data_IF_038817566990
#
_entry.id   IF_038817566990
#
_cell.length_a   1.000
_cell.length_b   1.000
_cell.length_c   1.000
_cell.angle_alpha   90.00
_cell.angle_beta   90.00
_cell.angle_gamma   90.00
#
_symmetry.space_group_name_H-M   'P 1'
#
loop_
_entity.id
_entity.type
_entity.pdbx_description
1 polymer ?
#
# COMPACT_ATOMS: atom_id res chain seq x y z
N UNK A 1 -32.20 22.95 -30.53
CA UNK A 1 -31.92 23.24 -29.20
C UNK A 1 -31.05 22.27 -28.29
N UNK A 2 -30.48 22.56 -27.92
CA UNK A 2 -29.35 21.99 -26.65
C UNK A 2 -30.34 21.17 -25.79
N UNK A 3 -29.95 19.59 -25.68
CA UNK A 3 -30.62 18.54 -25.34
C UNK A 3 -29.83 18.74 -23.42
N UNK A 4 -29.04 19.37 -23.16
CA UNK A 4 -28.02 19.57 -22.27
C UNK A 4 -28.41 20.03 -21.14
N UNK A 5 -28.79 19.70 -20.14
CA UNK A 5 -29.06 20.31 -18.74
C UNK A 5 -28.52 21.90 -18.59
N UNK A 6 -27.29 22.15 -19.47
CA UNK A 6 -26.58 23.62 -19.29
C UNK A 6 -26.98 24.39 -20.38
N UNK A 7 -27.73 23.50 -21.46
CA UNK A 7 -27.95 24.00 -22.95
C UNK A 7 -28.79 25.55 -23.43
N UNK A 8 -29.63 26.05 -21.82
CA UNK A 8 -30.33 27.30 -22.51
C UNK A 8 -29.51 28.63 -22.99
N UNK A 9 -27.99 28.79 -22.15
CA UNK A 9 -27.87 30.32 -23.25
C UNK A 9 -27.05 29.49 -24.65
N UNK A 10 -26.63 28.31 -25.21
CA UNK A 10 -25.98 28.11 -26.07
C UNK A 10 -26.43 28.02 -27.38
N UNK A 11 -26.38 28.92 -28.72
CA UNK A 11 -27.07 28.62 -29.55
C UNK A 11 -26.49 27.64 -30.87
N UNK A 12 -25.42 26.77 -30.41
CA UNK A 12 -24.99 25.52 -31.31
C UNK A 12 -24.63 24.61 -30.31
N UNK A 13 -24.48 23.42 -31.16
CA UNK A 13 -24.38 22.45 -30.19
C UNK A 13 -22.57 22.03 -30.44
N UNK A 14 -22.33 21.14 -29.33
CA UNK A 14 -21.02 20.57 -29.48
C UNK A 14 -20.68 19.40 -30.18
N UNK A 15 -19.64 19.40 -30.99
CA UNK A 15 -19.45 18.21 -31.93
C UNK A 15 -19.29 16.97 -31.44
N UNK A 16 -19.36 15.89 -31.79
CA UNK A 16 -19.98 14.69 -31.19
C UNK A 16 -18.28 14.12 -30.05
N UNK A 17 -17.34 14.63 -31.13
CA UNK A 17 -16.00 14.21 -30.03
C UNK A 17 -15.49 15.00 -28.99
N UNK A 18 -16.01 16.09 -28.95
CA UNK A 18 -16.26 17.41 -28.00
C UNK A 18 -16.61 16.43 -26.79
N UNK A 19 -18.03 16.21 -27.23
CA UNK A 19 -18.62 15.09 -25.95
C UNK A 19 -17.74 14.16 -25.38
N UNK A 20 -17.21 13.58 -26.53
CA UNK A 20 -16.17 12.59 -26.28
C UNK A 20 -15.04 12.90 -25.24
N UNK A 21 -14.28 13.55 -25.94
CA UNK A 21 -13.69 14.48 -24.95
C UNK A 21 -13.37 14.78 -23.41
N UNK A 22 -14.65 15.16 -23.22
CA UNK A 22 -15.17 15.80 -21.95
C UNK A 22 -15.77 14.97 -20.94
N UNK A 23 -15.97 13.96 -22.06
CA UNK A 23 -17.00 12.72 -20.78
C UNK A 23 -16.15 12.26 -19.71
N UNK A 24 -16.27 12.13 -18.69
CA UNK A 24 -15.82 11.46 -17.44
C UNK A 24 -16.44 10.00 -17.31
N UNK A 25 -17.53 9.61 -17.76
CA UNK A 25 -17.65 8.65 -17.12
C UNK A 25 -17.72 7.00 -17.42
N UNK A 26 -16.27 6.80 -17.88
CA UNK A 26 -15.99 5.94 -18.36
C UNK A 26 -15.07 5.45 -16.62
N UNK A 27 -14.33 6.01 -16.14
CA UNK A 27 -14.06 6.43 -14.99
C UNK A 27 -14.54 6.50 -13.75
N UNK A 28 -15.91 7.43 -13.56
CA UNK A 28 -17.03 8.03 -13.12
C UNK A 28 -17.91 7.05 -12.12
N UNK A 29 -18.25 5.76 -13.00
CA UNK A 29 -19.04 4.65 -12.77
C UNK A 29 -18.24 3.93 -11.66
N UNK A 30 -16.92 4.43 -11.51
CA UNK A 30 -16.80 3.49 -9.76
C UNK A 30 -16.95 4.31 -8.58
N UNK A 31 -17.68 5.56 -8.68
CA UNK A 31 -18.32 6.34 -7.99
C UNK A 31 -19.76 5.91 -7.90
N UNK A 32 -20.11 4.93 -8.77
CA UNK A 32 -21.82 5.31 -8.36
C UNK A 32 -22.18 5.02 -6.92
N UNK A 33 -21.83 3.86 -6.07
CA UNK A 33 -21.97 3.99 -4.60
C UNK A 33 -22.25 4.93 -3.99
N UNK A 34 -20.65 5.86 -4.13
CA UNK A 34 -20.63 7.10 -2.95
C UNK A 34 -21.57 8.55 -3.62
N UNK A 35 -21.48 8.59 -5.18
CA UNK A 35 -22.54 9.09 -5.13
C UNK A 35 -24.38 9.12 -5.25
N UNK A 36 -24.46 8.09 -4.90
CA UNK A 36 -25.81 7.33 -4.13
C UNK A 36 -25.96 7.48 -3.14
N UNK A 37 -24.84 7.25 -2.17
CA UNK A 37 -25.03 7.44 -0.57
C UNK A 37 -25.35 9.08 -0.66
N UNK A 38 -24.25 9.99 -1.14
CA UNK A 38 -24.50 11.14 -1.21
C UNK A 38 -25.85 11.90 -1.21
N UNK A 39 -26.10 11.36 -2.47
CA UNK A 39 -27.81 11.54 -3.10
C UNK A 39 -28.43 11.35 -2.06
N UNK A 40 -28.75 10.13 -1.16
CA UNK A 40 -29.45 9.60 -0.68
C UNK A 40 -29.54 10.72 1.12
N UNK A 41 -28.25 11.17 1.42
CA UNK A 41 -28.55 11.97 2.78
C UNK A 41 -28.49 13.33 2.17
N UNK A 42 -28.21 13.68 1.07
CA UNK A 42 -28.56 14.92 0.90
C UNK A 42 -30.09 14.79 0.36
N UNK A 43 -31.11 14.13 0.03
CA UNK A 43 -32.40 14.41 -0.14
C UNK A 43 -33.17 13.76 1.21
N UNK A 44 -32.82 13.43 2.13
CA UNK A 44 -32.85 13.00 3.70
C UNK A 44 -32.80 14.08 3.86
N UNK A 45 -31.71 15.07 3.91
CA UNK A 45 -31.71 16.42 4.86
C UNK A 45 -32.79 17.31 4.00
N UNK A 46 -32.84 17.70 2.69
CA UNK A 46 -33.72 18.36 2.34
C UNK A 46 -35.54 18.17 2.48
N UNK A 47 -36.20 17.20 2.83
CA UNK A 47 -36.93 16.76 3.15
C UNK A 47 -37.04 17.26 4.72
N UNK A 48 -36.06 17.21 5.80
CA UNK A 48 -36.08 16.98 6.78
C UNK A 48 -36.30 19.17 7.40
N UNK A 49 -35.63 19.26 6.66
CA UNK A 49 -35.71 21.19 6.24
C UNK A 49 -36.72 21.64 5.47
N UNK A 50 -37.62 20.81 5.51
CA UNK A 50 -38.74 21.16 4.50
C UNK A 50 -38.71 21.98 3.06
N UNK A 51 -37.84 21.63 2.23
CA UNK A 51 -37.35 21.90 0.87
C UNK A 51 -37.78 21.28 -0.19
N UNK A 52 -37.82 20.03 0.29
CA UNK A 52 -38.72 18.91 -0.23
C UNK A 52 -39.44 18.29 0.49
N UNK A 53 -41.09 17.65 -0.20
CA UNK A 53 -41.90 16.50 0.94
C UNK A 53 -41.26 15.68 0.94
N UNK A 54 -41.80 14.78 2.08
CA UNK A 54 -41.51 13.62 2.50
C UNK A 54 -41.57 12.63 1.10
N UNK A 55 -42.88 12.60 0.89
CA UNK A 55 -42.99 11.62 -0.62
C UNK A 55 -42.24 11.68 -2.01
N UNK A 56 -41.66 12.98 -1.68
CA UNK A 56 -40.52 13.15 -2.49
C UNK A 56 -39.27 12.77 -2.38
N UNK A 57 -39.04 12.65 -1.10
CA UNK A 57 -37.67 12.26 -0.47
C UNK A 57 -37.78 11.03 -0.81
N UNK A 58 -38.63 10.00 0.00
CA UNK A 58 -39.16 9.05 -0.28
C UNK A 58 -38.82 8.24 -1.40
N UNK A 59 -39.52 8.40 -2.61
CA UNK A 59 -39.32 8.53 -3.93
C UNK A 59 -38.33 8.54 -4.59
N UNK A 60 -37.28 9.91 -4.35
CA UNK A 60 -36.13 10.03 -4.53
C UNK A 60 -35.21 8.71 -4.32
N UNK A 61 -34.97 8.13 -3.24
CA UNK A 61 -34.23 7.51 -2.41
C UNK A 61 -34.78 6.01 -2.55
N UNK A 62 -35.72 5.71 -2.84
CA UNK A 62 -36.44 4.52 -4.14
C UNK A 62 -35.64 4.36 -4.88
N UNK A 63 -35.90 5.13 -5.93
CA UNK A 63 -35.29 5.37 -7.24
C UNK A 63 -33.90 5.16 -7.30
N UNK A 64 -32.99 6.14 -6.37
CA UNK A 64 -31.80 5.39 -6.53
C UNK A 64 -30.66 4.61 -6.07
N UNK A 65 -31.77 3.64 -5.29
CA UNK A 65 -31.18 2.60 -4.29
C UNK A 65 -31.36 1.41 -5.39
N UNK A 66 -32.93 1.53 -6.47
CA UNK A 66 -33.14 0.93 -7.98
C UNK A 66 -32.25 0.87 -8.76
N UNK A 67 -31.70 2.77 -9.24
CA UNK A 67 -30.43 2.72 -9.61
C UNK A 67 -29.47 1.77 -9.55
N UNK A 68 -28.67 1.90 -8.24
CA UNK A 68 -27.39 1.51 -7.65
C UNK A 68 -27.74 -0.58 -7.99
N UNK A 69 -28.79 -0.85 -7.60
CA UNK A 69 -28.94 -2.07 -7.95
C UNK A 69 -29.07 -2.38 -9.55
N UNK A 70 -29.91 -2.06 -10.26
CA UNK A 70 -29.79 -2.29 -11.65
C UNK A 70 -28.34 -1.94 -12.64
N UNK A 71 -27.52 -1.27 -11.70
CA UNK A 71 -26.16 -0.63 -12.68
C UNK A 71 -25.41 -2.24 -12.21
N UNK A 72 -25.11 -2.62 -10.55
CA UNK A 72 -24.51 -3.39 -9.81
C UNK A 72 -25.01 -4.87 -10.65
N UNK A 73 -26.07 -4.97 -11.24
CA UNK A 73 -26.58 -6.61 -11.67
C UNK A 73 -26.68 -6.20 -13.39
N UNK A 74 -26.18 -4.79 -13.93
CA UNK A 74 -25.78 -5.29 -15.30
C UNK A 74 -26.70 -4.93 -16.14
N UNK A 75 -28.24 -4.31 -15.80
CA UNK A 75 -29.31 -4.14 -15.93
C UNK A 75 -29.65 -2.53 -16.76
N UNK A 76 -28.33 -1.58 -16.08
CA UNK A 76 -28.57 -0.30 -16.95
C UNK A 76 -26.96 -0.14 -17.66
N UNK A 77 -26.88 0.54 -18.67
CA UNK A 77 -25.84 1.18 -19.27
C UNK A 77 -25.49 3.01 -18.90
N UNK A 78 -24.35 3.15 -18.79
CA UNK A 78 -24.21 4.80 -18.28
C UNK A 78 -23.62 5.42 -19.79
N UNK A 79 -24.35 6.28 -20.30
CA UNK A 79 -24.27 6.75 -21.38
C UNK A 79 -22.89 7.96 -21.65
N UNK A 80 -21.36 7.89 -22.24
CA UNK A 80 -21.38 8.94 -22.62
C UNK A 80 -21.47 10.29 -22.93
N UNK A 81 -22.83 10.40 -23.73
CA UNK A 81 -23.07 11.66 -24.03
C UNK A 81 -24.23 12.30 -22.83
N UNK A 82 -24.12 11.81 -21.72
CA UNK A 82 -24.47 12.24 -20.47
C UNK A 82 -23.20 12.50 -19.39
N UNK A 83 -22.41 12.77 -20.19
CA UNK A 83 -20.54 12.98 -19.55
C UNK A 83 -20.42 12.37 -18.15
N UNK A 84 -21.23 12.58 -17.14
CA UNK A 84 -20.44 11.81 -15.70
C UNK A 84 -21.85 11.06 -14.98
N UNK A 85 -21.05 10.64 -14.14
CA UNK A 85 -22.27 9.36 -13.24
C UNK A 85 -23.21 10.71 -12.74
N UNK A 86 -22.72 11.76 -12.56
CA UNK A 86 -24.07 12.33 -11.72
C UNK A 86 -25.36 12.59 -12.36
N UNK A 87 -24.96 13.39 -14.27
CA UNK A 87 -26.06 13.58 -15.02
C UNK A 87 -26.95 12.11 -15.44
N UNK A 88 -25.73 10.70 -15.41
CA UNK A 88 -26.61 9.67 -15.69
C UNK A 88 -27.38 9.33 -14.77
N UNK A 89 -26.77 9.53 -13.56
CA UNK A 89 -27.88 8.96 -12.25
C UNK A 89 -29.11 9.91 -12.24
N UNK A 90 -29.09 11.19 -12.45
CA UNK A 90 -30.02 12.31 -12.24
C UNK A 90 -31.01 12.09 -13.83
N UNK A 91 -30.48 11.63 -14.88
CA UNK A 91 -31.59 11.39 -15.92
C UNK A 91 -31.99 9.84 -15.58
N UNK A 92 -31.33 9.12 -15.00
CA UNK A 92 -32.37 7.47 -14.88
C UNK A 92 -33.27 8.14 -13.65
N UNK A 93 -32.96 8.32 -12.89
CA UNK A 93 -33.77 9.00 -11.67
C UNK A 93 -35.42 9.83 -12.35
N UNK A 94 -34.69 10.85 -12.98
CA UNK A 94 -35.64 11.92 -13.38
C UNK A 94 -36.58 10.58 -14.61
N UNK A 95 -36.38 9.54 -15.48
CA UNK A 95 -36.90 8.77 -16.42
C UNK A 95 -38.03 7.81 -15.37
N UNK A 96 -37.55 7.26 -14.02
CA UNK A 96 -38.55 6.54 -13.05
C UNK A 96 -39.38 7.41 -12.24
N UNK A 97 -39.07 8.44 -11.88
CA UNK A 97 -40.26 9.14 -10.71
C UNK A 97 -40.45 10.11 -11.34
N UNK A 98 -40.04 10.97 -12.44
CA UNK A 98 -40.56 12.29 -13.04
C UNK A 98 -40.02 13.35 -12.37
N UNK A 99 -41.28 14.42 -12.21
CA UNK A 99 -40.42 15.64 -11.88
C UNK A 99 -39.72 16.16 -10.18
N UNK A 100 -39.84 14.89 -9.68
CA UNK A 100 -39.83 14.46 -7.91
C UNK A 100 -38.25 14.64 -8.33
N UNK A 101 -37.65 13.59 -9.56
CA UNK A 101 -35.74 12.94 -9.36
C UNK A 101 -35.34 15.04 -9.63
N UNK A 102 -35.81 15.46 -10.55
CA UNK A 102 -35.42 16.72 -10.52
C UNK A 102 -34.57 18.13 -9.49
N UNK A 103 -35.36 17.65 -8.30
CA UNK A 103 -35.25 18.17 -7.48
C UNK A 103 -34.34 17.84 -6.53
N UNK A 104 -33.78 16.85 -6.64
CA UNK A 104 -32.66 16.15 -6.29
C UNK A 104 -31.37 17.32 -5.85
N UNK A 105 -31.44 18.01 -7.18
CA UNK A 105 -30.29 18.90 -7.60
C UNK A 105 -30.54 20.07 -6.46
N UNK A 106 -31.51 20.76 -5.62
CA UNK A 106 -31.82 21.53 -4.94
C UNK A 106 -30.75 22.13 -3.85
N UNK A 107 -30.17 23.33 -4.19
CA UNK A 107 -29.39 23.20 -2.75
C UNK A 107 -27.52 22.57 -3.08
N UNK A 108 -27.61 21.66 -4.37
CA UNK A 108 -26.48 21.65 -4.13
C UNK A 108 -25.72 21.73 -5.57
N UNK A 109 -24.47 21.46 -5.81
CA UNK A 109 -23.49 21.78 -7.42
C UNK A 109 -22.91 20.48 -7.64
N UNK A 110 -22.62 20.27 -8.62
CA UNK A 110 -22.25 19.02 -8.92
C UNK A 110 -20.50 19.19 -8.27
N UNK A 111 -19.58 20.24 -8.18
CA UNK A 111 -18.63 20.47 -7.95
C UNK A 111 -18.75 20.31 -6.10
N UNK A 112 -19.27 20.65 -5.09
CA UNK A 112 -19.48 19.56 -3.85
C UNK A 112 -20.20 17.89 -3.92
N UNK A 113 -20.89 17.83 -4.75
CA UNK A 113 -21.18 16.38 -5.34
C UNK A 113 -20.10 15.44 -5.71
N UNK A 114 -19.52 15.65 -6.18
CA UNK A 114 -17.90 15.37 -6.95
C UNK A 114 -16.78 15.25 -5.95
N UNK A 115 -16.77 16.38 -4.89
CA UNK A 115 -15.41 16.21 -4.20
C UNK A 115 -16.41 15.39 -2.40
N UNK A 116 -17.41 15.14 -2.18
CA UNK A 116 -18.62 14.31 -1.81
C UNK A 116 -18.25 12.97 -2.24
N UNK A 117 -18.27 12.74 -2.96
CA UNK A 117 -18.22 10.96 -3.92
C UNK A 117 -16.54 10.95 -3.53
N UNK A 118 -15.48 11.28 -3.88
CA UNK A 118 -14.15 11.34 -3.95
C UNK A 118 -13.99 11.14 -2.22
N UNK A 119 -14.32 11.90 -1.18
CA UNK A 119 -13.83 11.60 -0.14
C UNK A 119 -14.33 10.43 0.62
N UNK A 120 -15.83 10.16 0.07
CA UNK A 120 -16.07 8.99 0.08
C UNK A 120 -15.81 7.74 -0.09
N UNK A 121 -14.69 7.97 -1.33
CA UNK A 121 -14.83 6.53 -1.82
C UNK A 121 -13.46 6.29 -1.56
N UNK A 122 -12.28 7.65 -1.54
CA UNK A 122 -11.06 7.40 -0.25
C UNK A 122 -11.04 7.05 0.91
N UNK A 123 -11.74 7.48 1.43
CA UNK A 123 -11.78 6.81 3.13
C UNK A 123 -12.17 5.88 3.10
N UNK A 124 -13.23 4.90 2.69
CA UNK A 124 -13.47 3.45 1.80
C UNK A 124 -11.99 2.64 1.69
N UNK A 125 -11.66 3.16 0.64
CA UNK A 125 -10.46 2.75 0.29
C UNK A 125 -9.51 2.26 1.15
N UNK A 126 -8.91 4.27 1.28
CA UNK A 126 -7.69 4.21 2.82
C UNK A 126 -7.90 2.60 3.96
N UNK A 127 -9.36 2.48 4.43
CA UNK A 127 -9.43 1.85 5.29
C UNK A 127 -9.43 0.48 4.64
N UNK A 128 -9.71 -0.29 3.73
CA UNK A 128 -9.27 -1.39 2.68
C UNK A 128 -7.87 -1.78 2.70
N UNK A 129 -7.33 -0.69 2.22
CA UNK A 129 -5.72 -0.70 2.38
C UNK A 129 -5.04 -0.91 3.88
N UNK A 130 -5.61 -0.82 4.64
CA UNK A 130 -5.38 -0.78 5.97
C UNK A 130 -5.41 -2.51 6.44
N UNK A 131 -6.54 -2.84 6.02
CA UNK A 131 -6.88 -4.09 6.51
C UNK A 131 -6.46 -4.85 5.31
N UNK A 132 -5.89 -4.94 4.26
CA UNK A 132 -4.70 -5.58 3.51
C UNK A 132 -3.57 -5.27 4.16
N UNK A 133 -2.92 -5.03 4.36
CA UNK A 133 -1.50 -4.69 5.68
C UNK A 133 -1.17 -5.43 6.29
N UNK A 134 -2.42 -5.05 7.42
CA UNK A 134 -2.69 -5.97 8.27
C UNK A 134 -2.67 -7.36 8.24
N UNK A 135 -3.56 -7.92 7.37
CA UNK A 135 -3.88 -9.12 6.57
C UNK A 135 -2.37 -9.28 6.48
N UNK A 136 -1.28 -8.58 5.25
CA UNK A 136 -0.19 -9.16 5.22
C UNK A 136 1.13 -9.74 6.50
N UNK A 137 0.76 -8.00 7.38
CA UNK A 137 1.86 -8.45 8.78
C UNK A 137 1.35 -9.72 9.23
N UNK A 138 0.15 -10.13 9.52
CA UNK A 138 0.23 -11.39 10.08
C UNK A 138 0.51 -12.73 9.20
N UNK A 139 0.45 -12.79 7.86
CA UNK A 139 1.47 -13.51 7.40
C UNK A 139 3.01 -13.10 7.47
N UNK A 140 3.68 -12.29 7.67
CA UNK A 140 4.47 -12.07 8.27
C UNK A 140 5.33 -12.55 9.31
N UNK A 141 4.47 -12.46 10.20
CA UNK A 141 4.93 -12.84 11.36
C UNK A 141 4.82 -14.44 11.77
N UNK A 142 3.51 -15.04 11.30
CA UNK A 142 3.64 -16.40 11.10
C UNK A 142 5.01 -17.11 10.04
N UNK A 143 5.07 -16.37 9.13
CA UNK A 143 6.75 -17.02 8.72
C UNK A 143 7.76 -16.57 9.66
N UNK A 144 8.08 -15.71 10.02
CA UNK A 144 8.90 -15.76 11.04
C UNK A 144 8.72 -16.51 12.46
N UNK A 145 7.55 -16.68 12.96
CA UNK A 145 7.45 -17.79 14.36
C UNK A 145 8.36 -19.03 14.01
N UNK A 146 7.90 -19.47 12.58
CA UNK A 146 8.25 -20.76 12.23
C UNK A 146 9.77 -20.69 11.78
N UNK A 147 10.93 -19.49 11.60
CA UNK A 147 11.83 -19.34 11.36
C UNK A 147 12.60 -18.94 12.60
N UNK A 148 12.79 -18.41 13.39
CA UNK A 148 13.27 -17.93 14.56
C UNK A 148 14.59 -18.46 14.09
N UNK A 149 14.92 -19.97 14.69
CA UNK A 149 15.96 -20.91 14.23
C UNK A 149 16.74 -20.97 13.05
N UNK A 150 15.98 -20.22 12.24
CA UNK A 150 16.86 -20.80 10.46
C UNK A 150 17.94 -19.17 10.26
N UNK A 151 18.84 -19.77 10.11
CA UNK A 151 19.76 -18.84 9.98
C UNK A 151 20.39 -18.79 8.43
N UNK A 152 20.45 -17.78 8.22
CA UNK A 152 20.99 -17.26 6.91
C UNK A 152 21.93 -16.51 6.75
N UNK A 153 22.73 -16.01 5.48
CA UNK A 153 23.46 -14.88 5.07
C UNK A 153 23.13 -13.95 5.00
N UNK A 154 23.38 -12.75 6.38
CA UNK A 154 22.70 -11.32 5.98
C UNK A 154 23.87 -10.62 5.09
N UNK A 155 23.39 -10.12 3.99
CA UNK A 155 24.30 -9.11 3.04
C UNK A 155 24.57 -7.25 3.24
N UNK A 156 25.54 -7.21 3.08
CA UNK A 156 25.84 -5.36 2.49
C UNK A 156 26.43 -5.83 1.57
N UNK A 157 25.86 -4.52 0.33
CA UNK A 157 26.99 -4.64 -0.95
C UNK A 157 26.53 -5.44 -1.59
N UNK A 158 25.15 -6.61 -1.52
CA UNK A 158 25.37 -8.08 -2.22
C UNK A 158 26.34 -9.04 -1.76
N UNK A 159 27.20 -8.39 -0.76
CA UNK A 159 27.97 -9.52 -0.33
C UNK A 159 27.72 -9.94 0.84
N UNK A 160 28.19 -11.30 1.37
CA UNK A 160 28.08 -11.55 2.63
C UNK A 160 28.35 -11.07 3.40
N UNK A 161 28.23 -10.34 4.48
CA UNK A 161 28.24 -10.29 5.82
C UNK A 161 28.48 -10.63 7.60
N UNK A 162 27.32 -11.11 7.61
CA UNK A 162 26.81 -11.81 9.17
C UNK A 162 26.25 -12.86 9.35
N UNK A 163 25.95 -13.59 9.87
CA UNK A 163 24.56 -14.32 9.97
C UNK A 163 23.81 -14.13 10.67
N UNK A 164 22.27 -13.84 10.00
CA UNK A 164 21.69 -13.57 10.60
C UNK A 164 20.08 -14.49 10.74
N UNK A 165 19.18 -14.46 11.75
CA UNK A 165 17.99 -14.82 11.61
C UNK A 165 17.16 -14.71 10.39
N UNK A 166 16.47 -15.62 9.36
CA UNK A 166 15.81 -15.15 8.98
C UNK A 166 14.34 -14.63 9.79
N UNK A 167 13.99 -14.89 10.44
CA UNK A 167 12.35 -14.93 10.95
C UNK A 167 12.72 -12.61 11.25
N UNK A 168 14.21 -12.64 11.42
CA UNK A 168 15.05 -11.46 12.00
C UNK A 168 15.17 -10.19 10.63
N UNK A 169 15.30 -11.00 9.53
CA UNK A 169 14.83 -10.62 7.87
C UNK A 169 13.69 -10.11 7.60
N UNK A 170 12.82 -10.84 7.75
CA UNK A 170 11.75 -11.23 7.01
C UNK A 170 11.08 -9.75 7.78
N UNK A 171 11.16 -9.65 9.78
CA UNK A 171 10.28 -9.01 10.40
C UNK A 171 11.13 -8.10 9.67
N UNK A 172 11.44 -7.15 9.49
CA UNK A 172 12.04 -5.78 8.75
C UNK A 172 10.81 -5.17 8.10
N UNK A 173 9.82 -6.21 6.83
CA UNK A 173 9.13 -5.88 6.29
C UNK A 173 7.84 -5.75 6.93
N UNK A 174 7.59 -6.41 8.34
CA UNK A 174 6.73 -6.19 9.25
C UNK A 174 6.82 -4.48 9.41
N UNK A 175 7.60 -4.13 10.04
CA UNK A 175 7.92 -2.65 10.69
C UNK A 175 7.83 -1.99 9.69
N UNK A 176 8.21 -2.04 8.50
CA UNK A 176 8.04 -1.33 6.95
C UNK A 176 6.49 -0.79 6.64
N UNK A 177 5.77 -1.93 6.64
CA UNK A 177 4.34 -2.28 6.28
C UNK A 177 3.70 -1.46 7.87
N UNK A 178 4.41 -1.43 9.26
CA UNK A 178 3.61 -1.10 10.15
C UNK A 178 3.76 0.24 10.49
N UNK A 179 5.25 0.94 9.64
CA UNK A 179 4.74 2.36 9.32
C UNK A 179 4.02 3.13 8.13
N UNK A 180 3.98 2.28 7.41
CA UNK A 180 2.94 2.87 5.91
C UNK A 180 1.32 2.42 6.61
N UNK A 181 0.83 1.56 7.56
CA UNK A 181 0.11 1.68 7.77
C UNK A 181 -0.69 3.14 8.63
N UNK A 182 0.51 3.30 9.89
CA UNK A 182 0.33 4.40 10.34
C UNK A 182 0.12 5.91 9.42
N UNK A 183 1.08 5.63 8.33
CA UNK A 183 0.54 7.02 7.19
C UNK A 183 -0.91 6.56 6.76
N UNK A 184 -1.45 6.05 6.35
CA UNK A 184 -2.63 5.32 5.95
C UNK A 184 -3.80 5.75 7.68
N UNK A 185 -3.85 5.29 8.78
CA UNK A 185 -4.48 5.82 9.12
C UNK A 185 -4.62 7.34 9.75
N UNK A 186 -3.36 8.32 9.90
CA UNK A 186 -3.13 9.49 9.62
C UNK A 186 -3.66 10.01 9.01
N UNK A 187 -3.97 9.61 7.64
CA UNK A 187 -4.08 10.73 6.44
C UNK A 187 -6.02 10.70 6.42
N UNK A 188 -6.24 9.62 7.51
CA UNK A 188 -8.04 9.50 7.60
C UNK A 188 -8.53 11.11 8.27
N UNK A 189 -7.75 10.99 9.31
CA UNK A 189 -8.29 12.81 9.54
C UNK A 189 -8.34 13.47 8.78
N UNK A 190 -7.91 13.53 7.47
CA UNK A 190 -7.72 14.78 6.20
C UNK A 190 -9.01 14.37 5.31
N UNK A 191 -8.92 12.67 5.29
CA UNK A 191 -10.24 12.92 4.37
C UNK A 191 -11.53 13.26 5.01
N UNK A 192 -11.81 12.60 6.33
CA UNK A 192 -12.80 12.58 6.83
C UNK A 192 -13.29 13.80 7.30
N UNK A 193 -13.65 14.51 6.54
CA UNK A 193 -14.03 16.28 6.04
C UNK A 193 -15.14 15.63 5.20
N UNK A 194 -16.56 16.43 5.47
CA UNK A 194 -17.39 16.70 4.59
C UNK A 194 -17.61 17.91 3.81
N UNK A 195 -17.48 17.91 2.38
CA UNK A 195 -17.73 19.23 1.50
C UNK A 195 -18.99 19.54 1.04
N UNK A 196 -20.11 18.38 1.38
CA UNK A 196 -21.35 18.58 0.58
C UNK A 196 -21.89 19.57 1.40
N UNK A 197 -22.99 20.57 0.81
CA UNK A 197 -23.50 21.45 1.35
C UNK A 197 -22.84 23.25 0.72
N UNK A 198 -21.47 22.90 0.36
CA UNK A 198 -20.16 23.92 -0.40
C UNK A 198 -21.08 24.76 -1.37
N UNK A 199 -21.63 23.77 -1.83
CA UNK A 199 -22.60 23.98 -3.41
C UNK A 199 -21.27 24.26 -4.36
N UNK A 200 -21.22 25.25 -5.24
CA UNK A 200 -20.90 25.43 -6.52
C UNK A 200 -18.88 26.13 -5.70
N UNK A 201 -19.36 27.02 -4.74
CA UNK A 201 -18.13 27.82 -4.06
C UNK A 201 -18.42 28.67 -2.92
N UNK A 202 -20.10 29.08 -2.89
CA UNK A 202 -19.69 30.38 -1.90
C UNK A 202 -21.25 29.44 -0.74
N UNK A 203 -21.48 28.33 -0.61
CA UNK A 203 -22.65 27.91 0.06
C UNK A 203 -23.65 28.09 -1.05
N UNK A 204 -25.07 28.09 -0.19
CA UNK A 204 -26.31 28.26 -0.86
C UNK A 204 -27.57 29.12 -0.13
N UNK A 205 -28.31 29.63 -0.59
CA UNK A 205 -29.32 30.46 -0.55
C UNK A 205 -30.50 29.70 0.77
N UNK A 206 -30.51 28.67 0.39
CA UNK A 206 -31.56 27.55 0.57
C UNK A 206 -30.78 27.13 2.18
N UNK A 207 -32.13 26.81 3.57
CA UNK A 207 -31.59 26.33 4.16
C UNK A 207 -31.63 24.97 5.02
N UNK A 208 -30.42 24.65 4.30
CA UNK A 208 -30.10 23.50 4.60
C UNK A 208 -28.88 23.26 5.74
N UNK A 209 -29.08 21.50 6.41
CA UNK A 209 -28.11 21.58 7.37
C UNK A 209 -26.84 20.63 6.94
N UNK A 210 -25.79 21.19 7.14
CA UNK A 210 -24.86 20.57 6.47
C UNK A 210 -24.39 19.46 7.80
N UNK A 211 -24.80 19.71 9.57
CA UNK A 211 -24.49 18.28 10.48
C UNK A 211 -25.29 17.47 10.13
N UNK A 212 -26.47 17.54 9.45
CA UNK A 212 -27.41 16.67 9.54
C UNK A 212 -26.37 15.62 8.24
N UNK A 213 -26.50 15.86 6.83
CA UNK A 213 -25.60 15.61 5.74
C UNK A 213 -24.28 14.88 6.51
N UNK A 214 -23.71 15.45 7.28
CA UNK A 214 -22.06 14.74 7.76
C UNK A 214 -22.47 13.33 8.65
N UNK A 215 -23.29 13.44 9.53
CA UNK A 215 -23.93 12.55 10.37
C UNK A 215 -24.17 11.22 9.40
N UNK A 216 -25.24 11.84 8.39
CA UNK A 216 -26.19 10.36 7.22
C UNK A 216 -24.74 9.82 6.97
N UNK A 217 -23.77 10.39 6.44
CA UNK A 217 -22.74 10.09 5.47
C UNK A 217 -21.53 9.38 6.82
N UNK A 218 -21.42 10.11 7.99
CA UNK A 218 -20.34 9.39 8.61
C UNK A 218 -19.32 9.93 8.40
N UNK A 219 -19.19 11.23 8.15
CA UNK A 219 -18.07 12.35 8.27
C UNK A 219 -17.46 12.77 9.76
N UNK A 220 -16.27 12.55 10.14
CA UNK A 220 -15.93 13.21 11.42
C UNK A 220 -16.28 15.18 11.95
N UNK A 221 -15.96 15.31 10.41
CA UNK A 221 -15.92 17.05 10.47
C UNK A 221 -16.79 17.68 9.24
N UNK A 222 -17.11 19.02 9.13
CA UNK A 222 -17.21 19.42 7.82
C UNK A 222 -15.89 20.50 7.42
N UNK A 223 -15.95 20.67 6.12
CA UNK A 223 -15.09 21.42 5.56
C UNK A 223 -15.46 23.73 6.31
N UNK A 224 -14.47 23.71 7.14
CA UNK A 224 -14.90 25.49 7.28
C UNK A 224 -15.54 26.16 6.65
N UNK A 225 -14.74 26.03 5.31
CA UNK A 225 -14.67 27.35 4.25
C UNK A 225 -15.57 26.52 2.90
N UNK A 226 -15.94 26.61 2.25
CA UNK A 226 -17.09 26.46 0.81
C UNK A 226 -15.99 26.62 -0.29
N UNK A 227 -15.21 27.42 -0.19
CA UNK A 227 -14.67 27.22 -1.44
C UNK A 227 -13.37 26.47 -1.30
N UNK A 228 -12.61 26.40 0.00
CA UNK A 228 -11.73 25.26 0.26
C UNK A 228 -12.19 23.95 -0.17
N UNK A 229 -13.83 23.73 0.05
CA UNK A 229 -14.02 22.18 0.16
C UNK A 229 -14.20 21.91 -1.20
N UNK A 230 -14.66 23.10 -2.08
CA UNK A 230 -14.75 22.47 -3.61
C UNK A 230 -13.32 22.63 -4.20
N UNK A 231 -11.99 22.97 -3.39
CA UNK A 231 -10.87 23.17 -4.50
C UNK A 231 -9.87 22.24 -3.64
N UNK A 232 -10.06 21.86 -2.55
CA UNK A 232 -9.07 20.58 -1.73
C UNK A 232 -8.73 19.57 -2.45
N UNK A 233 -7.96 18.87 -3.02
CA UNK A 233 -7.18 17.83 -3.17
C UNK A 233 -6.07 17.27 -2.31
N UNK A 234 -5.57 17.71 -1.50
CA UNK A 234 -4.82 17.53 -1.05
C UNK A 234 -4.32 16.06 -0.33
N UNK A 235 -6.06 15.47 0.10
CA UNK A 235 -6.03 14.30 0.80
C UNK A 235 -5.97 13.16 -0.19
N UNK A 236 -5.90 13.62 -1.56
CA UNK A 236 -5.25 12.84 -2.86
C UNK A 236 -4.29 12.73 -2.95
N UNK A 237 -3.36 13.64 -3.37
CA UNK A 237 -1.89 14.01 -2.74
C UNK A 237 -1.22 12.87 -1.46
N UNK A 238 -1.79 13.11 -0.60
CA UNK A 238 -1.04 12.39 -0.25
C UNK A 238 -1.33 10.87 0.26
N UNK A 239 -2.49 10.16 -0.41
CA UNK A 239 -2.72 9.09 -0.37
C UNK A 239 -2.40 8.42 -1.36
N UNK A 240 -2.03 9.20 -2.70
CA UNK A 240 -1.17 8.37 -3.76
C UNK A 240 0.25 8.38 -3.30
N UNK A 241 0.83 9.57 -2.59
CA UNK A 241 2.38 9.52 -1.49
C UNK A 241 2.64 8.14 -0.99
N UNK A 242 1.48 7.92 0.21
CA UNK A 242 1.17 6.44 0.80
C UNK A 242 1.74 5.55 0.43
N UNK A 243 0.14 5.57 -1.10
CA UNK A 243 0.87 4.32 -2.35
C UNK A 243 1.58 4.21 -2.55
N UNK A 244 2.48 5.35 -2.99
CA UNK A 244 4.07 5.27 -3.65
C UNK A 244 4.56 4.65 -2.87
N UNK A 245 5.20 4.97 -1.23
CA UNK A 245 5.98 4.75 -0.30
C UNK A 245 5.67 3.39 -0.13
N UNK A 246 4.83 2.82 -0.14
CA UNK A 246 4.50 1.56 0.33
C UNK A 246 4.95 0.54 -1.03
N UNK A 247 4.45 0.84 -1.70
CA UNK A 247 5.20 -0.03 -2.84
C UNK A 247 6.44 0.05 -3.46
N UNK A 248 6.94 0.92 -2.98
CA UNK A 248 8.71 1.01 -2.82
C UNK A 248 9.12 0.55 -1.31
N UNK A 249 8.39 -0.62 -0.59
CA UNK A 249 8.34 -1.31 0.33
C UNK A 249 8.26 -2.44 -0.31
N UNK A 250 7.23 -2.57 -0.61
CA UNK A 250 6.98 -3.65 -1.40
C UNK A 250 8.09 -4.63 -2.88
N UNK A 251 8.16 -3.23 -3.41
CA UNK A 251 9.76 -3.32 -4.29
C UNK A 251 10.79 -3.89 -3.59
N UNK A 252 11.37 -3.71 -2.34
CA UNK A 252 12.31 -3.85 -2.04
C UNK A 252 12.31 -5.54 -1.40
N UNK A 253 11.20 -5.64 -0.80
CA UNK A 253 10.69 -7.12 -0.52
C UNK A 253 10.77 -8.17 -2.10
N UNK A 254 10.11 -7.31 -3.04
CA UNK A 254 10.22 -8.22 -4.42
C UNK A 254 11.75 -8.77 -4.78
N UNK A 255 12.61 -7.77 -4.47
CA UNK A 255 14.25 -8.02 -4.83
C UNK A 255 14.58 -8.81 -4.40
N UNK A 256 14.22 -8.82 -2.87
CA UNK A 256 14.89 -10.12 -1.82
C UNK A 256 14.15 -11.18 -2.60
N UNK A 257 12.60 -11.21 -2.85
CA UNK A 257 12.26 -12.77 -3.21
C UNK A 257 13.02 -12.84 -4.35
N UNK A 258 13.27 -11.93 -5.31
CA UNK A 258 13.61 -12.40 -6.75
C UNK A 258 15.24 -13.21 -6.22
N UNK A 259 16.06 -12.79 -6.08
CA UNK A 259 17.02 -12.58 -5.51
C UNK A 259 16.95 -13.95 -4.35
N UNK A 260 16.45 -14.60 -3.37
CA UNK A 260 16.31 -15.92 -3.18
C UNK A 260 16.10 -16.90 -4.03
N UNK A 261 15.50 -16.49 -5.07
CA UNK A 261 14.56 -17.89 -5.66
C UNK A 261 15.33 -18.26 -6.96
N UNK A 262 16.91 -17.20 -7.17
CA UNK A 262 17.36 -17.43 -8.31
C UNK A 262 18.25 -18.76 -8.01
N UNK A 263 18.85 -19.43 -9.43
CA UNK A 263 18.96 -20.93 -9.20
C UNK A 263 21.00 -21.26 -8.34
N UNK A 264 21.30 -19.69 -8.22
CA UNK A 264 22.59 -19.46 -7.64
C UNK A 264 22.57 -19.89 -6.08
N UNK A 265 21.36 -18.83 -5.53
CA UNK A 265 20.71 -18.42 -4.02
C UNK A 265 19.97 -20.20 -3.94
N UNK A 266 19.17 -20.01 -4.28
CA UNK A 266 17.96 -21.30 -4.09
C UNK A 266 17.65 -21.38 -2.04
N UNK A 267 17.59 -20.11 -1.72
CA UNK A 267 17.37 -19.73 -0.29
C UNK A 267 15.83 -19.85 -0.28
N UNK A 268 14.75 -19.74 -0.83
CA UNK A 268 13.40 -20.21 -0.89
C UNK A 268 12.72 -20.76 -2.65
N UNK A 269 11.77 -21.24 -2.41
CA UNK A 269 10.94 -21.89 -3.55
C UNK A 269 9.40 -20.95 -3.21
N UNK A 270 9.70 -20.91 -4.65
CA UNK A 270 8.04 -19.88 -4.78
C UNK A 270 6.84 -21.33 -5.17
N UNK A 271 5.73 -20.83 -4.75
CA UNK A 271 4.78 -22.18 -5.45
C UNK A 271 4.70 -21.77 -6.88
N UNK A 272 4.24 -22.98 -7.20
CA UNK A 272 3.69 -22.59 -8.78
C UNK A 272 2.51 -21.96 -9.03
N UNK A 273 1.60 -21.48 -7.95
CA UNK A 273 0.34 -20.43 -7.94
C UNK A 273 0.92 -19.03 -8.29
N UNK A 274 2.69 -18.89 -8.01
CA UNK A 274 2.77 -17.63 -7.67
C UNK A 274 3.94 -17.62 -8.64
N UNK A 275 4.23 -18.58 -9.88
CA UNK A 275 5.24 -18.51 -10.65
C UNK A 275 5.03 -18.88 -12.00
N UNK A 276 5.63 -18.28 -12.97
CA UNK A 276 5.09 -18.99 -14.44
C UNK A 276 6.51 -19.75 -14.71
N UNK A 277 6.43 -20.31 -15.99
CA UNK A 277 6.84 -21.52 -16.76
C UNK A 277 7.72 -20.59 -18.13
N UNK A 278 8.55 -21.41 -18.76
CA UNK A 278 9.05 -20.53 -19.93
C UNK A 278 7.90 -21.75 -20.88
N UNK A 279 7.63 -21.04 -22.48
CA UNK A 279 7.35 -22.05 -23.22
C UNK A 279 7.84 -22.80 -23.94
N UNK A 280 9.09 -22.56 -23.93
CA UNK A 280 10.33 -22.89 -24.52
C UNK A 280 11.55 -23.62 -23.60
N UNK A 281 11.58 -23.34 -22.78
CA UNK A 281 12.57 -24.23 -21.28
C UNK A 281 11.85 -24.61 -20.50
N UNK A 282 11.74 -26.30 -20.11
CA UNK A 282 10.69 -26.70 -19.40
C UNK A 282 11.12 -26.93 -17.78
N UNK A 283 12.26 -26.56 -17.71
CA UNK A 283 12.88 -26.26 -16.72
C UNK A 283 12.97 -25.07 -15.81
N UNK A 284 12.64 -24.09 -16.63
CA UNK A 284 12.36 -23.00 -15.94
C UNK A 284 11.46 -22.29 -15.24
N UNK A 285 11.34 -21.27 -13.86
CA UNK A 285 10.59 -21.11 -13.10
C UNK A 285 10.96 -19.59 -12.71
N UNK A 286 9.65 -19.22 -13.25
CA UNK A 286 10.33 -17.40 -13.03
C UNK A 286 9.56 -16.74 -11.59
N UNK A 287 10.03 -15.82 -11.12
CA UNK A 287 9.36 -15.27 -9.75
C UNK A 287 8.74 -14.17 -10.51
N UNK A 288 7.65 -13.94 -11.39
CA UNK A 288 7.18 -12.99 -12.34
C UNK A 288 6.64 -11.92 -11.74
N UNK A 289 5.50 -12.77 -10.46
CA UNK A 289 4.43 -11.85 -9.73
C UNK A 289 5.54 -10.78 -8.53
N UNK A 290 7.08 -11.29 -8.18
CA UNK A 290 7.69 -10.27 -7.55
C UNK A 290 8.35 -9.41 -8.83
N UNK A 291 8.49 -9.65 -9.64
CA UNK A 291 9.19 -8.69 -11.18
C UNK A 291 8.41 -7.63 -11.02
N UNK A 292 6.63 -7.91 -11.92
CA UNK A 292 5.40 -6.87 -11.63
C UNK A 292 5.76 -5.74 -10.38
N UNK A 293 5.62 -6.37 -8.92
CA UNK A 293 5.41 -5.39 -8.25
C UNK A 293 6.61 -4.65 -8.13
N UNK A 294 7.79 -4.94 -8.41
CA UNK A 294 8.96 -3.93 -8.59
C UNK A 294 8.86 -3.09 -9.36
N UNK A 295 8.31 -3.70 -10.99
CA UNK A 295 7.98 -2.56 -11.53
C UNK A 295 6.91 -1.89 -11.68
N UNK A 296 5.56 -2.22 -11.07
CA UNK A 296 4.50 -1.01 -10.63
C UNK A 296 4.56 0.15 -10.08
N UNK A 297 5.87 0.10 -9.25
CA UNK A 297 6.55 1.66 -8.42
C UNK A 297 6.39 2.87 -9.50
N UNK A 298 6.86 2.86 -10.29
CA UNK A 298 7.11 3.33 -11.71
C UNK A 298 5.74 4.60 -11.75
N UNK A 299 4.18 3.03 -11.58
CA UNK A 299 3.18 3.70 -12.66
C UNK A 299 2.77 4.63 -11.03
N UNK A 300 2.43 3.92 -10.09
CA UNK A 300 1.88 4.34 -8.85
C UNK A 300 2.61 6.07 -8.50
N UNK A 301 4.29 6.18 -8.48
CA UNK A 301 4.55 7.45 -8.13
C UNK A 301 4.48 8.52 -9.67
N UNK A 302 4.04 7.84 -10.78
CA UNK A 302 4.10 8.56 -12.02
C UNK A 302 2.59 9.37 -11.82
N UNK A 303 1.43 8.84 -11.61
CA UNK A 303 0.31 9.07 -10.74
C UNK A 303 0.34 10.16 -9.58
N UNK A 304 1.12 9.95 -8.74
CA UNK A 304 1.53 11.25 -7.52
C UNK A 304 1.93 12.38 -8.22
N UNK A 305 3.10 12.47 -9.03
CA UNK A 305 3.65 13.44 -9.66
C UNK A 305 2.65 13.72 -10.57
N UNK A 306 1.92 13.38 -10.94
CA UNK A 306 0.96 13.86 -12.14
C UNK A 306 -0.19 14.45 -11.08
N UNK A 307 -0.54 14.16 -10.16
CA UNK A 307 -2.08 15.17 -9.61
C UNK A 307 -0.89 16.47 -8.96
N UNK A 308 0.69 16.23 -8.86
CA UNK A 308 1.45 17.22 -8.18
C UNK A 308 1.03 18.48 -9.18
N UNK A 309 1.55 17.63 -10.41
CA UNK A 309 1.81 19.25 -11.90
C UNK A 309 -0.02 19.50 -11.87
N UNK A 310 -0.84 18.36 -11.97
CA UNK A 310 -2.30 19.58 -11.96
C UNK A 310 -2.43 20.00 -10.97
N UNK A 311 -2.41 20.14 -9.62
CA UNK A 311 -2.61 21.30 -8.94
C UNK A 311 -1.99 22.09 -8.89
N UNK A 312 -0.41 22.39 -9.48
CA UNK A 312 0.11 23.06 -8.92
C UNK A 312 -0.13 24.34 -10.33
N UNK A 313 -0.56 25.75 -9.59
CA UNK A 313 -1.10 27.23 -9.80
C UNK A 313 -2.46 26.88 -10.38
N UNK A 314 -3.04 25.78 -9.89
CA UNK A 314 -4.72 25.80 -10.19
C UNK A 314 -5.48 26.59 -9.62
N UNK A 315 -6.38 27.75 -10.13
CA UNK A 315 -7.23 28.52 -9.73
C UNK A 315 -8.76 27.65 -8.34
N UNK A 316 -8.37 28.39 -7.29
CA UNK A 316 -9.25 28.12 -6.21
C UNK A 316 -11.04 27.84 -7.07
N UNK A 317 -11.55 26.99 -6.64
CA UNK A 317 -12.71 26.44 -6.89
C UNK A 317 -12.66 25.24 -8.01
N UNK A 318 -13.27 24.87 -8.44
CA UNK A 318 -13.70 23.46 -9.58
C UNK A 318 -12.98 24.13 -10.94
N UNK A 319 -12.10 23.74 -11.30
CA UNK A 319 -11.77 23.89 -12.90
C UNK A 319 -11.52 22.64 -13.52
N UNK A 320 -11.64 22.15 -14.66
CA UNK A 320 -12.18 21.05 -15.53
C UNK A 320 -11.01 19.96 -15.24
N UNK A 321 -10.13 21.01 -15.10
CA UNK A 321 -8.56 19.97 -14.79
C UNK A 321 -8.53 18.97 -13.67
N UNK A 322 -9.33 18.99 -12.57
CA UNK A 322 -9.81 19.04 -11.13
C UNK A 322 -10.45 17.21 -12.04
N UNK A 323 -10.62 17.10 -13.37
CA UNK A 323 -10.90 15.46 -13.38
C UNK A 323 -9.89 14.59 -13.53
N UNK A 324 -9.01 15.26 -13.89
CA UNK A 324 -7.59 14.44 -13.70
C UNK A 324 -7.31 13.98 -12.60
N UNK A 325 -7.90 14.15 -11.57
CA UNK A 325 -7.98 13.52 -10.03
C UNK A 325 -8.37 12.27 -9.62
N UNK A 326 -8.97 11.29 -11.09
CA UNK A 326 -9.96 10.03 -10.74
C UNK A 326 -8.57 8.82 -11.03
N UNK A 327 -8.68 9.06 -12.55
CA UNK A 327 -8.18 8.38 -13.59
C UNK A 327 -6.70 7.49 -12.51
N UNK A 328 -5.48 8.45 -11.84
CA UNK A 328 -4.35 8.60 -11.23
C UNK A 328 -4.63 7.73 -9.92
N UNK A 329 -6.00 8.13 -9.43
CA UNK A 329 -6.34 7.69 -8.27
C UNK A 329 -6.93 6.24 -8.10
N UNK A 330 -7.32 5.80 -9.08
CA UNK A 330 -7.97 4.52 -9.02
C UNK A 330 -7.02 3.63 -9.25
N UNK A 331 -6.57 3.93 -10.37
CA UNK A 331 -5.43 3.19 -10.74
C UNK A 331 -4.33 2.64 -9.75
N UNK A 332 -3.71 3.44 -9.05
CA UNK A 332 -2.92 3.78 -7.70
C UNK A 332 -3.66 2.80 -6.87
N UNK A 333 -4.70 2.97 -6.43
CA UNK A 333 -5.53 2.08 -5.58
C UNK A 333 -5.74 0.59 -6.06
N UNK A 334 -6.48 0.59 -6.83
CA UNK A 334 -6.14 -0.71 -7.80
C UNK A 334 -5.00 -1.71 -7.76
N UNK A 335 -3.98 -0.87 -8.24
CA UNK A 335 -2.45 -1.40 -8.27
C UNK A 335 -1.88 -1.77 -6.84
N UNK A 336 -2.23 -1.06 -5.65
CA UNK A 336 -1.51 -1.17 -4.26
C UNK A 336 -2.53 -2.49 -3.80
N UNK A 337 -3.62 -2.58 -4.10
CA UNK A 337 -4.66 -3.93 -3.54
C UNK A 337 -4.22 -4.95 -3.89
N UNK A 338 -4.35 -4.86 -5.31
CA UNK A 338 -3.92 -6.20 -5.82
C UNK A 338 -2.10 -6.75 -5.65
N UNK A 339 -0.77 -5.78 -5.35
CA UNK A 339 0.34 -5.89 -4.82
C UNK A 339 -0.04 -6.79 -3.34
N UNK A 340 -0.66 -6.21 -2.48
CA UNK A 340 -0.27 -6.82 -1.45
C UNK A 340 -1.19 -7.79 -1.09
N UNK A 341 -2.24 -8.08 -1.99
CA UNK A 341 -2.88 -9.33 -2.00
C UNK A 341 -1.92 -10.50 -2.58
N UNK A 342 -1.04 -10.22 -3.81
CA UNK A 342 -0.13 -11.46 -4.55
C UNK A 342 0.91 -11.37 -3.70
N UNK A 343 1.53 -10.39 -2.66
CA UNK A 343 2.14 -10.47 -2.23
C UNK A 343 2.65 -11.22 -1.01
N UNK A 344 1.36 -11.21 -0.16
CA UNK A 344 0.92 -12.14 0.55
C UNK A 344 0.76 -13.61 0.24
N UNK A 345 -0.17 -13.56 -0.45
CA UNK A 345 -0.03 -15.23 -1.15
C UNK A 345 0.81 -15.59 -1.25
N UNK A 346 1.80 -14.80 -2.05
CA UNK A 346 3.04 -15.57 -2.33
C UNK A 346 4.32 -16.08 -1.36
N UNK A 347 3.86 -15.25 -0.32
CA UNK A 347 4.81 -15.25 1.30
C UNK A 347 3.97 -16.42 1.82
N UNK A 348 3.15 -16.70 1.76
CA UNK A 348 2.40 -17.40 2.58
C UNK A 348 2.50 -18.89 1.86
N UNK A 349 2.93 -19.39 1.14
CA UNK A 349 2.77 -19.85 -0.03
C UNK A 349 4.00 -20.47 -0.20
N UNK A 350 5.60 -19.83 -0.05
CA UNK A 350 6.88 -19.85 -0.37
C UNK A 350 7.28 -21.19 0.69
N UNK A 351 8.42 -22.29 0.53
CA UNK A 351 9.22 -22.95 0.91
C UNK A 351 10.46 -22.00 1.51
N UNK A 352 10.71 -22.01 2.57
CA UNK A 352 11.99 -21.22 2.70
C UNK A 352 13.10 -23.41 3.27
N UNK A 353 14.15 -22.90 2.25
CA UNK A 353 15.41 -23.84 1.95
C UNK A 353 16.24 -23.98 3.31
N UNK A 354 15.73 -24.23 4.41
CA UNK A 354 17.13 -24.18 5.77
C UNK A 354 17.84 -24.70 5.29
N UNK A 355 17.84 -26.31 4.65
CA UNK A 355 19.32 -27.05 4.13
C UNK A 355 20.26 -26.10 3.53
N UNK A 356 19.84 -25.28 2.60
CA UNK A 356 20.36 -24.44 1.98
C UNK A 356 21.18 -22.96 2.42
N UNK A 357 19.92 -22.64 3.38
CA UNK A 357 20.53 -21.74 4.09
C UNK A 357 22.28 -22.26 5.00
N UNK A 358 21.70 -22.69 5.60
CA UNK A 358 22.45 -23.85 6.47
C UNK A 358 23.84 -23.79 6.28
N UNK A 359 23.89 -24.52 4.30
CA UNK A 359 25.17 -24.77 4.22
C UNK A 359 25.69 -23.85 3.52
N UNK A 360 25.41 -22.78 3.37
CA UNK A 360 25.65 -21.36 2.81
C UNK A 360 26.11 -20.28 3.90
N UNK A 361 25.86 -20.37 4.86
CA UNK A 361 26.66 -19.88 6.02
C UNK A 361 27.74 -20.89 7.34
N UNK A 362 27.90 -22.12 6.75
CA UNK A 362 29.00 -22.91 6.81
C UNK A 362 30.25 -22.51 6.38
N UNK A 363 30.10 -22.46 4.62
CA UNK A 363 30.86 -22.41 3.87
C UNK A 363 31.45 -20.74 3.07
N UNK A 364 31.63 -19.92 4.46
CA UNK A 364 32.04 -18.47 3.95
C UNK A 364 32.75 -18.24 5.51
N UNK A 365 33.23 -17.14 5.19
CA UNK A 365 33.79 -16.27 6.38
C UNK A 365 32.39 -15.19 7.57
N UNK A 366 31.68 -15.38 7.12
CA UNK A 366 30.44 -14.09 7.91
C UNK A 366 30.99 -14.78 9.15
N UNK A 367 31.21 -15.26 9.91
CA UNK A 367 31.88 -15.32 10.99
C UNK A 367 33.01 -14.56 11.69
N UNK A 368 33.52 -14.28 10.62
CA UNK A 368 34.89 -13.69 11.07
C UNK A 368 34.99 -11.72 11.86
N UNK A 369 33.75 -11.49 11.93
CA UNK A 369 33.65 -10.70 13.09
C UNK A 369 33.70 -11.24 14.55
N UNK A 370 33.22 -12.33 14.52
CA UNK A 370 33.06 -13.04 16.20
C UNK A 370 34.53 -13.57 16.21
N UNK A 371 35.34 -13.52 15.48
CA UNK A 371 37.43 -14.28 15.78
C UNK A 371 37.73 -13.20 16.45
N UNK A 372 37.06 -11.90 16.08
CA UNK A 372 37.97 -10.52 16.06
C UNK A 372 37.41 -10.23 17.80
N UNK A 373 36.07 -10.11 18.04
CA UNK A 373 35.42 -10.39 19.20
C UNK A 373 35.89 -10.62 20.55
N UNK A 374 36.09 -12.24 19.65
CA UNK A 374 36.64 -13.37 20.65
C UNK A 374 38.28 -12.68 21.25
N UNK A 375 39.23 -12.61 20.28
CA UNK A 375 40.39 -11.82 20.70
C UNK A 375 40.03 -10.87 21.72
N UNK A 376 39.27 -9.64 21.25
CA UNK A 376 38.94 -8.79 22.01
C UNK A 376 38.35 -9.08 23.55
N UNK A 377 37.67 -10.49 23.76
CA UNK A 377 37.13 -10.67 24.97
C UNK A 377 38.37 -11.40 25.39
N UNK A 378 40.02 -11.34 25.03
CA UNK A 378 40.91 -12.08 25.22
C UNK A 378 41.88 -11.24 25.44
N UNK A 379 41.43 -9.57 25.93
CA UNK A 379 41.71 -8.18 26.04
C UNK A 379 42.94 -8.15 24.97
N UNK A 380 42.82 -8.04 23.67
CA UNK A 380 43.30 -7.91 22.56
C UNK A 380 42.72 -6.52 21.71
N UNK A 381 43.58 -5.59 21.44
CA UNK A 381 42.96 -4.15 21.17
C UNK A 381 42.17 -4.66 19.40
N UNK A 382 41.09 -3.89 19.82
CA UNK A 382 40.23 -4.36 18.15
C UNK A 382 40.95 -4.30 16.80
N UNK A 383 41.42 -3.22 16.76
CA UNK A 383 42.82 -2.99 15.73
C UNK A 383 43.73 -3.97 15.36
N UNK A 384 44.06 -4.44 16.38
CA UNK A 384 45.14 -5.61 16.32
C UNK A 384 44.45 -7.13 16.36
N UNK A 385 43.17 -7.27 16.73
CA UNK A 385 42.06 -8.09 16.26
C UNK A 385 42.17 -8.43 14.91
N UNK A 386 41.47 -7.31 14.32
CA UNK A 386 41.00 -7.41 12.87
C UNK A 386 41.90 -7.25 12.26
N UNK A 387 43.75 -7.36 12.52
CA UNK A 387 44.41 -6.83 11.58
C UNK A 387 45.26 -9.00 11.28
N UNK A 388 45.10 -9.53 12.66
CA UNK A 388 44.94 -11.04 13.06
C UNK A 388 44.14 -11.65 12.10
N UNK A 389 42.70 -11.20 12.38
CA UNK A 389 41.46 -11.89 11.62
C UNK A 389 41.74 -11.74 10.14
N UNK A 390 42.13 -10.53 9.71
CA UNK A 390 42.17 -10.59 8.00
C UNK A 390 43.38 -11.37 7.63
N UNK A 391 44.50 -11.33 8.20
CA UNK A 391 45.47 -12.68 8.14
C UNK A 391 45.21 -13.95 8.41
N UNK A 392 44.28 -14.55 9.21
CA UNK A 392 43.80 -16.07 8.86
C UNK A 392 42.83 -16.27 8.62
N UNK A 393 42.09 -15.07 7.56
CA UNK A 393 40.81 -15.06 6.23
C UNK A 393 41.71 -15.56 5.06
N UNK A 394 43.01 -14.61 5.09
CA UNK A 394 43.38 -14.84 4.17
C UNK A 394 44.34 -16.05 3.74
N UNK A 395 44.91 -16.33 4.65
CA UNK A 395 45.53 -17.72 4.69
C UNK A 395 44.41 -18.78 4.25
N UNK A 396 43.10 -18.43 5.15
CA UNK A 396 41.99 -19.78 4.52
C UNK A 396 41.62 -19.77 3.33
N UNK A 397 41.62 -18.76 2.72
CA UNK A 397 41.14 -18.48 1.21
C UNK A 397 42.36 -18.68 0.67
N UNK A 398 43.44 -19.02 0.62
CA UNK A 398 44.69 -19.96 -0.35
C UNK A 398 44.93 -21.20 -0.04
N UNK A 399 44.50 -21.58 1.55
CA UNK A 399 43.87 -23.33 1.61
C UNK A 399 43.01 -23.50 1.46
N UNK A 400 41.62 -22.64 0.66
CA UNK A 400 40.65 -23.53 0.24
C UNK A 400 39.72 -24.03 1.60
N UNK A 401 40.09 -23.28 2.38
CA UNK A 401 39.24 -23.70 3.58
C UNK A 401 38.03 -22.62 4.71
N UNK A 402 37.60 -22.73 5.73
CA UNK A 402 37.13 -21.98 6.42
C UNK A 402 37.64 -21.97 7.84
N UNK A 403 36.83 -20.83 8.71
CA UNK A 403 37.82 -20.47 10.01
C UNK A 403 37.65 -22.12 10.92
N UNK A 404 36.04 -23.05 10.81
CA UNK A 404 35.90 -23.75 11.44
C UNK A 404 37.14 -24.55 11.24
N UNK A 405 37.52 -24.57 9.85
CA UNK A 405 38.43 -25.89 9.31
C UNK A 405 40.02 -25.75 9.91
N UNK A 406 40.73 -24.77 10.33
CA UNK A 406 41.80 -24.16 10.64
C UNK A 406 42.03 -24.79 12.19
N UNK A 407 42.97 -25.73 12.05
CA UNK A 407 43.18 -26.48 13.14
C UNK A 407 43.98 -25.30 14.01
N UNK A 408 43.82 -25.77 15.34
CA UNK A 408 43.92 -25.05 16.73
C UNK A 408 45.83 -24.33 16.99
N UNK A 409 46.68 -24.88 16.29
CA UNK A 409 48.02 -24.89 15.90
C UNK A 409 48.13 -23.51 15.24
N UNK A 410 47.43 -23.81 14.34
CA UNK A 410 47.34 -22.60 13.46
C UNK A 410 46.81 -21.83 13.81
N UNK A 411 45.51 -21.66 14.45
CA UNK A 411 45.33 -19.91 15.16
C UNK A 411 46.26 -19.62 16.20
N UNK A 412 47.24 -20.56 16.89
CA UNK A 412 47.91 -19.86 17.48
C UNK A 412 49.27 -19.37 17.54
N UNK A 413 49.29 -20.04 16.30
CA UNK A 413 50.74 -19.29 15.42
C UNK A 413 50.71 -18.04 15.20
N UNK A 414 49.66 -17.46 15.24
CA UNK A 414 48.64 -16.47 15.01
C UNK A 414 48.42 -15.50 15.88
N UNK A 415 48.13 -16.05 17.18
CA UNK A 415 47.81 -15.10 18.57
C UNK A 415 47.85 -16.24 19.44
N UNK A 416 48.67 -16.61 20.96
CA UNK A 416 48.35 -17.61 21.81
C UNK A 416 47.61 -17.51 22.32
N UNK A 417 46.67 -16.54 22.36
CA UNK A 417 45.56 -16.16 23.21
C UNK A 417 44.44 -17.28 22.80
N UNK A 418 44.19 -17.28 21.66
CA UNK A 418 43.33 -18.42 20.93
C UNK A 418 43.32 -19.93 21.54
N UNK A 419 41.90 -20.21 22.08
CA UNK A 419 41.72 -21.98 22.79
C UNK A 419 40.84 -22.45 22.34
N UNK A 420 40.67 -23.43 22.73
CA UNK A 420 39.58 -24.38 21.66
C UNK A 420 38.47 -24.29 21.77
N UNK A 421 38.11 -23.75 22.82
CA UNK A 421 36.80 -22.62 22.90
C UNK A 421 36.28 -22.24 21.64
N UNK A 422 37.39 -21.98 20.58
CA UNK A 422 37.12 -20.65 19.33
C UNK A 422 36.31 -21.57 18.47
N UNK A 423 36.01 -22.81 18.50
CA UNK A 423 35.47 -23.33 17.45
C UNK A 423 33.97 -23.59 18.00
N UNK A 424 33.72 -23.25 19.21
CA UNK A 424 32.47 -23.28 19.69
C UNK A 424 31.68 -21.82 19.45
N UNK A 425 32.86 -21.09 19.34
CA UNK A 425 32.36 -19.15 19.57
C UNK A 425 32.22 -19.72 17.83
N UNK A 426 32.49 -19.88 16.95
CA UNK A 426 32.50 -19.52 15.50
C UNK A 426 31.14 -19.96 14.94
N UNK A 427 30.94 -21.22 15.82
CA UNK A 427 29.52 -21.81 15.28
C UNK A 427 28.27 -20.60 14.37
N UNK A 428 27.57 -20.74 13.80
CA UNK A 428 26.68 -20.21 12.79
C UNK A 428 25.38 -19.99 14.12
N UNK A 429 25.16 -21.00 14.78
CA UNK A 429 24.13 -21.04 15.98
C UNK A 429 24.63 -20.04 17.35
N UNK A 430 26.15 -20.17 17.72
CA UNK A 430 26.09 -19.24 18.73
C UNK A 430 26.95 -18.09 18.34
N UNK A 431 27.17 -17.72 17.13
CA UNK A 431 27.36 -15.90 16.41
C UNK A 431 25.71 -15.31 16.92
N UNK A 432 24.70 -16.34 16.31
CA UNK A 432 23.14 -15.74 17.28
C UNK A 432 22.87 -15.46 18.32
N UNK A 433 23.40 -16.28 19.23
CA UNK A 433 22.78 -16.46 20.67
C UNK A 433 24.10 -15.03 21.10
N UNK A 434 24.86 -15.03 20.98
CA UNK A 434 26.09 -13.71 21.61
C UNK A 434 24.95 -12.47 20.86
N UNK A 435 24.49 -12.28 19.94
CA UNK A 435 24.03 -11.02 19.23
C UNK A 435 22.71 -10.63 20.28
N UNK A 436 22.72 -10.02 21.74
CA UNK A 436 22.26 -9.66 22.81
C UNK A 436 21.52 -8.39 22.97
N UNK A 437 22.09 -7.89 21.85
CA UNK A 437 21.36 -6.06 21.89
C UNK A 437 20.42 -6.13 21.34
N UNK A 438 19.04 -4.92 22.05
CA UNK A 438 17.70 -4.44 21.73
C UNK A 438 17.89 -4.49 20.09
N UNK A 439 16.52 -4.92 19.49
CA UNK A 439 16.36 -4.89 17.90
C UNK A 439 17.30 -5.99 16.90
N UNK A 440 18.35 -6.38 17.90
CA UNK A 440 19.46 -7.59 17.32
C UNK A 440 18.82 -8.77 16.62
N UNK A 441 19.87 -9.64 16.18
CA UNK A 441 19.20 -10.64 15.16
C UNK A 441 19.21 -12.36 16.14
N UNK A 442 19.73 -12.16 17.54
CA UNK A 442 19.28 -13.04 18.26
C UNK A 442 18.40 -13.38 18.51
N UNK A 443 18.17 -15.07 19.08
CA UNK A 443 16.87 -15.36 19.25
C UNK A 443 15.79 -15.32 20.07
N UNK A 444 16.65 -14.41 21.41
CA UNK A 444 16.00 -13.98 22.52
C UNK A 444 15.63 -12.23 22.04
N UNK A 445 16.05 -11.79 21.44
CA UNK A 445 15.48 -10.49 20.57
C UNK A 445 14.69 -10.55 19.59
N UNK A 446 14.71 -11.55 18.72
CA UNK A 446 13.84 -12.30 17.52
C UNK A 446 12.42 -12.14 18.12
N UNK A 447 12.77 -13.28 19.05
CA UNK A 447 11.43 -13.52 20.25
C UNK A 447 10.67 -12.32 20.73
N UNK A 448 11.09 -11.32 21.04
CA UNK A 448 10.69 -10.07 21.63
C UNK A 448 9.85 -9.60 20.93
N UNK A 449 10.43 -9.05 19.51
CA UNK A 449 10.56 -8.77 18.11
C UNK A 449 8.72 -8.87 17.80
N UNK A 450 8.83 -10.88 17.55
CA UNK A 450 7.55 -11.11 17.49
C UNK A 450 6.51 -11.07 18.30
N UNK A 451 6.77 -10.68 19.94
CA UNK A 451 5.74 -10.08 20.82
C UNK A 451 4.99 -9.04 20.38
N UNK A 452 6.01 -8.27 20.26
CA UNK A 452 5.69 -7.08 20.31
C UNK A 452 4.80 -6.87 18.81
N UNK A 453 4.61 -7.78 17.46
CA UNK A 453 4.11 -7.36 16.72
C UNK A 453 3.10 -8.23 16.87
N UNK A 454 3.01 -9.15 17.60
CA UNK A 454 1.88 -10.10 17.74
C UNK A 454 1.20 -9.11 18.45
N UNK A 455 1.66 -8.51 19.61
CA UNK A 455 0.43 -7.17 20.43
C UNK A 455 -0.04 -6.22 19.62
N UNK A 456 0.80 -5.59 18.37
CA UNK A 456 0.34 -4.33 17.40
C UNK A 456 -0.39 -4.62 16.99
N UNK A 457 -0.61 -6.19 16.26
CA UNK A 457 -1.83 -6.67 15.40
C UNK A 457 -2.91 -6.99 16.39
N UNK A 458 -2.94 -7.41 17.61
CA UNK A 458 -4.03 -8.14 18.95
C UNK A 458 -4.78 -6.22 19.01
N UNK A 459 -4.55 -5.19 18.66
CA UNK A 459 -5.58 -3.72 19.24
C UNK A 459 -5.80 -3.17 17.71
N UNK A 460 -5.29 -3.67 17.40
CA UNK A 460 -6.27 -3.40 15.66
C UNK A 460 -7.37 -4.10 15.60
#
# INVERSE_FOLDING_TARGET
MSNKAWGGRFEAQPEDWVDDFNASIDFDKNLINQDVQGSIAHATMLANQSIISQDEAEAIIKGLKEIQKDFNEGHIEFKASLEDIHLNIEHELIQRIGEAGGKLHTGRSRNDQVATDMHLYTKAQVQHIIELIESFQHTIVNLADQHVETIMPGYTHLQRAQPISFAHHVLTYFWMLERDKGRFEDSLKRIDISPLGAAALSGTTHPIDRHETQDLLGFAHIYENSLDAVSERDYIVETLHNISLTMVHLSRFAEEIIFWSTDEAKFITLSDSFSTGSSIMPQKKNPDMAELIRGKVGRTTGHLMSMLVTLKGLPLAYNKDMQEDKEGLFDAIHTIKGSLRIFEGMVASMTVNKDRLNETVKKDFSNATELADYLVSKHVPFRTAHEIVGKIVLDCIHQGIYLLDVPLSEYQSHHSSIEEDIYDYLTPENCLKRRKSYGSTGQESVKHQLEVAKSLLAKS
#
